data_IF_403498887866
#
_entry.id   IF_403498887866
#
_cell.length_a   1.000
_cell.length_b   1.000
_cell.length_c   1.000
_cell.angle_alpha   90.00
_cell.angle_beta   90.00
_cell.angle_gamma   90.00
#
_symmetry.space_group_name_H-M   'P 1'
#
loop_
_entity.id
_entity.type
_entity.pdbx_description
1 polymer ?
#
# COMPACT_ATOMS: atom_id res chain seq x y z
N UNK A 1 13.41 -6.41 19.01
CA UNK A 1 14.14 -8.10 18.12
C UNK A 1 13.45 -9.50 18.51
N UNK A 2 12.24 -9.34 18.20
CA UNK A 2 11.16 -10.13 18.15
C UNK A 2 10.38 -10.62 17.14
N UNK A 3 10.83 -9.92 15.46
CA UNK A 3 10.11 -10.13 14.16
C UNK A 3 10.34 -11.09 13.50
N UNK A 4 11.62 -12.05 13.54
CA UNK A 4 12.13 -12.31 12.80
C UNK A 4 11.63 -14.34 12.30
N UNK A 5 10.38 -14.48 12.92
CA UNK A 5 10.14 -15.83 12.89
C UNK A 5 8.37 -15.92 12.26
N UNK A 6 7.87 -14.32 11.85
CA UNK A 6 6.92 -14.01 11.54
C UNK A 6 6.17 -14.01 9.61
N UNK A 7 7.42 -14.00 9.23
CA UNK A 7 6.80 -13.41 7.57
C UNK A 7 6.63 -14.65 6.67
N UNK A 8 6.74 -16.18 6.92
CA UNK A 8 5.80 -17.07 6.82
C UNK A 8 4.49 -17.31 7.05
N UNK A 9 3.95 -16.79 8.17
CA UNK A 9 2.50 -16.21 8.76
C UNK A 9 1.85 -14.91 7.39
N UNK A 10 2.90 -14.00 7.78
CA UNK A 10 2.44 -13.01 7.03
C UNK A 10 2.01 -12.98 5.33
N UNK A 11 3.04 -13.72 5.07
CA UNK A 11 2.75 -14.10 3.20
C UNK A 11 1.55 -15.18 3.37
N UNK A 12 1.36 -16.44 4.46
CA UNK A 12 0.13 -16.88 4.93
C UNK A 12 -1.19 -15.98 4.38
N UNK A 13 -1.46 -14.86 5.23
CA UNK A 13 -2.37 -14.11 5.64
C UNK A 13 -2.29 -13.16 4.12
N UNK A 14 -1.38 -12.66 3.20
CA UNK A 14 -1.26 -12.01 2.33
C UNK A 14 -2.05 -12.94 1.45
N UNK A 15 -1.47 -14.19 0.97
CA UNK A 15 -2.34 -15.79 0.49
C UNK A 15 -3.60 -15.71 0.55
N UNK A 16 -4.03 -15.47 2.12
CA UNK A 16 -5.19 -16.13 2.09
C UNK A 16 -6.46 -14.79 1.92
N UNK A 17 -5.85 -13.56 1.68
CA UNK A 17 -6.71 -12.38 1.64
C UNK A 17 -6.32 -12.27 -0.34
N UNK A 18 -5.67 -13.00 -0.68
CA UNK A 18 -5.24 -12.81 -2.39
C UNK A 18 -4.58 -11.83 -2.96
N UNK A 19 -3.83 -10.64 -2.22
CA UNK A 19 -3.32 -9.85 -2.16
C UNK A 19 -2.91 -10.03 -3.67
N UNK A 20 -1.71 -10.84 -3.87
CA UNK A 20 -1.62 -11.01 -5.56
C UNK A 20 -2.44 -10.79 -6.62
N UNK A 21 -3.21 -11.87 -6.65
CA UNK A 21 -4.31 -12.30 -7.66
C UNK A 21 -5.19 -11.51 -8.04
N UNK A 22 -5.50 -10.69 -6.97
CA UNK A 22 -6.23 -9.47 -6.51
C UNK A 22 -5.15 -8.08 -7.42
N UNK A 23 -4.11 -8.07 -7.14
CA UNK A 23 -3.28 -6.97 -7.90
C UNK A 23 -3.14 -7.14 -8.87
N UNK A 24 -2.90 -7.95 -9.33
CA UNK A 24 -2.24 -9.09 -10.75
C UNK A 24 -3.90 -8.91 -12.12
N UNK A 25 -5.12 -8.93 -11.20
CA UNK A 25 -6.07 -8.78 -12.06
C UNK A 25 -6.06 -6.74 -11.89
N UNK A 26 -6.05 -5.80 -11.62
CA UNK A 26 -5.82 -4.67 -11.83
C UNK A 26 -4.36 -4.11 -12.89
N UNK A 27 -3.39 -4.74 -12.17
CA UNK A 27 -2.36 -4.46 -12.94
C UNK A 27 -1.77 -6.45 -14.00
N UNK A 28 -1.80 -5.93 -14.83
CA UNK A 28 -1.88 -7.47 -16.01
C UNK A 28 -0.07 -7.42 -15.17
N UNK A 29 -0.12 -9.24 -15.56
CA UNK A 29 1.38 -9.11 -15.35
C UNK A 29 1.65 -9.14 -17.19
N UNK A 30 2.69 -8.43 -17.28
CA UNK A 30 3.86 -8.28 -18.39
C UNK A 30 4.78 -9.51 -18.98
N UNK A 31 5.06 -10.47 -19.81
CA UNK A 31 5.46 -11.32 -20.28
C UNK A 31 7.65 -11.39 -20.08
N UNK A 32 8.03 -10.16 -19.98
CA UNK A 32 8.99 -9.64 -20.23
C UNK A 32 9.38 -9.75 -18.29
N UNK A 33 8.52 -9.54 -17.24
CA UNK A 33 8.58 -9.37 -16.23
C UNK A 33 9.07 -11.13 -15.75
N UNK A 34 9.48 -11.80 -14.89
CA UNK A 34 10.00 -12.41 -13.67
C UNK A 34 9.32 -12.91 -12.62
N UNK A 35 8.46 -11.55 -12.35
CA UNK A 35 8.04 -11.16 -11.16
C UNK A 35 6.65 -10.41 -11.15
N UNK A 36 5.69 -10.28 -11.20
CA UNK A 36 4.02 -9.99 -11.13
C UNK A 36 4.16 -8.88 -10.10
N UNK A 37 3.27 -8.08 -10.54
CA UNK A 37 3.06 -7.20 -9.78
C UNK A 37 2.37 -7.46 -7.73
N UNK A 38 1.64 -7.98 -8.15
CA UNK A 38 0.96 -8.78 -6.73
C UNK A 38 2.40 -9.56 -6.22
N UNK A 39 3.04 -10.26 -6.67
CA UNK A 39 4.47 -10.66 -6.21
C UNK A 39 5.52 -9.82 -5.58
N UNK A 40 5.31 -9.09 -5.99
CA UNK A 40 6.56 -7.92 -5.88
C UNK A 40 5.89 -7.12 -4.84
N UNK A 41 4.23 -7.04 -5.13
CA UNK A 41 3.65 -6.21 -3.22
C UNK A 41 3.93 -6.95 -2.06
N UNK A 42 3.67 -8.55 -2.18
CA UNK A 42 4.03 -9.40 -1.35
C UNK A 42 5.96 -9.50 -0.91
N UNK A 43 6.37 -9.45 -1.82
CA UNK A 43 7.35 -9.17 -0.92
C UNK A 43 8.23 -7.43 -0.85
N UNK A 44 7.65 -6.53 -1.13
CA UNK A 44 7.53 -5.27 -0.46
C UNK A 44 6.90 -5.02 1.05
N UNK A 45 5.79 -5.83 0.89
CA UNK A 45 5.01 -5.89 2.46
C UNK A 45 6.12 -6.64 3.62
N UNK A 46 6.51 -7.78 3.21
CA UNK A 46 7.59 -8.78 4.00
C UNK A 46 8.90 -7.85 4.02
N UNK A 47 9.16 -7.59 2.99
CA UNK A 47 10.53 -6.58 3.22
C UNK A 47 10.54 -5.34 4.66
N UNK A 48 9.23 -4.32 4.43
CA UNK A 48 9.11 -3.74 5.40
C UNK A 48 8.17 -4.33 6.77
N UNK A 49 8.04 -4.98 6.80
CA UNK A 49 7.85 -5.72 8.20
C UNK A 49 9.07 -6.60 8.86
N UNK A 50 10.07 -6.66 7.68
CA UNK A 50 11.47 -6.94 8.04
C UNK A 50 12.47 -5.75 8.39
N UNK A 51 11.58 -4.68 8.81
CA UNK A 51 12.59 -3.83 8.93
C UNK A 51 13.42 -2.99 7.22
N UNK A 52 12.71 -3.58 6.20
CA UNK A 52 13.76 -3.12 4.87
C UNK A 52 13.19 -2.05 4.30
N UNK A 53 13.39 -0.76 4.18
CA UNK A 53 12.74 0.15 2.86
C UNK A 53 13.70 0.38 1.58
N UNK A 54 14.87 -0.21 1.45
CA UNK A 54 15.68 0.33 0.39
C UNK A 54 15.39 -0.45 -0.66
N UNK A 55 15.41 -0.37 -1.79
CA UNK A 55 14.30 -1.43 -2.74
C UNK A 55 15.58 -2.49 -3.51
N UNK A 56 16.80 -1.81 -3.17
CA UNK A 56 17.63 -2.56 -4.36
C UNK A 56 18.17 -3.83 -3.12
N UNK A 57 17.72 -3.34 -1.67
CA UNK A 57 18.02 -4.56 -0.97
C UNK A 57 17.00 -5.58 -0.47
N UNK A 58 15.63 -5.29 -1.30
CA UNK A 58 14.61 -6.20 -1.04
C UNK A 58 15.03 -7.98 -1.24
N UNK A 59 15.20 -7.87 -2.63
CA UNK A 59 15.50 -9.46 -2.81
C UNK A 59 16.93 -10.16 -2.33
N UNK A 60 17.66 -9.42 -2.01
CA UNK A 60 19.04 -10.42 -1.13
C UNK A 60 18.91 -10.81 0.07
N UNK A 61 17.64 -9.60 1.11
CA UNK A 61 17.36 -9.60 2.16
C UNK A 61 16.35 -11.09 2.93
N UNK A 62 15.00 -10.89 1.55
CA UNK A 62 14.26 -12.11 1.83
C UNK A 62 14.68 -13.41 1.39
N UNK A 63 15.77 -13.42 0.38
CA UNK A 63 16.88 -14.53 0.32
C UNK A 63 17.78 -15.12 1.37
N UNK A 64 18.07 -14.35 2.32
CA UNK A 64 18.83 -14.06 3.27
C UNK A 64 18.17 -14.87 4.56
N UNK A 65 16.25 -14.55 4.56
CA UNK A 65 15.18 -15.11 5.47
C UNK A 65 14.53 -16.21 4.75
N UNK A 66 15.35 -16.87 3.76
CA UNK A 66 14.29 -17.77 2.82
C UNK A 66 12.93 -17.58 2.50
N UNK A 67 12.66 -16.32 2.06
CA UNK A 67 11.34 -16.07 1.46
C UNK A 67 11.44 -16.04 0.14
N UNK A 68 12.15 -16.27 -0.64
CA UNK A 68 11.49 -16.11 -2.21
C UNK A 68 11.24 -17.84 -2.44
N UNK A 69 11.81 -18.87 -2.25
CA UNK A 69 11.31 -19.54 -3.15
C UNK A 69 9.82 -20.21 -2.36
N UNK A 70 8.78 -19.33 -1.41
CA UNK A 70 7.93 -19.07 -0.35
C UNK A 70 6.68 -18.09 -1.07
N UNK A 71 7.49 -16.90 -1.74
CA UNK A 71 7.17 -15.93 -2.84
C UNK A 71 6.77 -16.35 -4.21
N UNK A 72 7.17 -17.48 -4.36
CA UNK A 72 7.34 -17.62 -5.91
C UNK A 72 8.75 -18.76 -6.44
N UNK A 73 8.26 -19.81 -6.67
CA UNK A 73 9.65 -21.33 -6.81
C UNK A 73 10.58 -20.62 -8.02
N UNK A 74 11.80 -20.64 -7.99
CA UNK A 74 12.94 -20.32 -8.85
C UNK A 74 13.04 -18.73 -9.00
N UNK A 75 12.59 -17.95 -7.87
CA UNK A 75 12.94 -16.62 -8.01
C UNK A 75 14.06 -16.51 -7.22
N UNK A 76 14.64 -15.65 -8.17
CA UNK A 76 16.03 -15.38 -7.77
C UNK A 76 16.16 -14.35 -6.78
N UNK A 77 17.25 -13.42 -5.90
CA UNK A 77 17.13 -11.96 -5.40
C UNK A 77 17.57 -11.32 -7.01
N UNK A 78 17.97 -11.16 -7.62
CA UNK A 78 18.38 -10.45 -8.79
C UNK A 78 16.88 -9.69 -9.40
N UNK A 79 16.06 -10.75 -9.41
CA UNK A 79 14.44 -10.29 -10.13
C UNK A 79 13.58 -9.68 -9.36
N UNK A 80 14.08 -9.40 -7.81
CA UNK A 80 13.55 -8.05 -6.82
C UNK A 80 14.33 -6.99 -7.03
N UNK A 81 14.80 -6.77 -8.35
CA UNK A 81 15.93 -5.61 -7.89
C UNK A 81 15.00 -4.27 -8.37
N UNK A 82 15.71 -2.73 -7.77
CA UNK A 82 15.10 -1.60 -7.72
C UNK A 82 14.11 -1.09 -8.40
N UNK A 83 14.69 -1.20 -9.96
CA UNK A 83 13.63 -0.92 -11.09
C UNK A 83 12.28 -1.78 -11.25
N UNK A 84 12.39 -2.75 -11.16
CA UNK A 84 11.39 -3.57 -11.16
C UNK A 84 9.96 -3.21 -9.62
N UNK A 85 10.94 -2.70 -8.65
CA UNK A 85 9.85 -3.10 -7.62
C UNK A 85 9.53 -1.14 -7.60
N UNK A 86 10.00 -0.33 -7.64
CA UNK A 86 9.91 1.36 -8.77
C UNK A 86 8.76 0.91 -9.70
N UNK A 87 8.73 0.49 -10.78
CA UNK A 87 7.65 0.10 -11.67
C UNK A 87 6.71 -0.31 -11.22
N UNK A 88 6.70 -1.42 -10.21
CA UNK A 88 5.53 -1.83 -9.39
C UNK A 88 4.47 -0.77 -8.59
N UNK A 89 5.44 -0.08 -7.42
CA UNK A 89 4.87 1.24 -7.25
C UNK A 89 4.39 2.08 -8.31
N UNK A 90 4.85 2.48 -9.19
CA UNK A 90 4.55 3.79 -10.38
C UNK A 90 2.79 2.61 -10.34
N UNK A 91 3.17 1.77 -11.44
CA UNK A 91 1.74 1.13 -11.45
C UNK A 91 0.36 0.96 -10.81
N UNK A 92 0.89 0.72 -9.38
CA UNK A 92 -0.02 0.78 -8.02
C UNK A 92 -0.05 2.61 -8.00
N UNK A 93 0.44 3.24 -8.01
CA UNK A 93 -0.02 4.64 -8.08
C UNK A 93 -0.85 4.94 -9.53
N UNK A 94 -0.38 4.67 -10.72
CA UNK A 94 -1.28 4.68 -11.97
C UNK A 94 -2.61 3.97 -11.80
N UNK A 95 -2.61 2.64 -10.81
CA UNK A 95 -3.95 1.97 -11.07
C UNK A 95 -5.28 2.66 -9.98
N UNK A 96 -4.68 3.51 -9.15
CA UNK A 96 -5.53 4.54 -7.91
C UNK A 96 -5.21 3.68 -6.99
N UNK A 97 -4.42 3.90 -5.77
CA UNK A 97 -4.23 3.43 -4.55
C UNK A 97 -5.49 2.72 -3.56
N UNK A 98 -6.42 3.75 -4.00
CA UNK A 98 -7.79 3.29 -2.83
C UNK A 98 -8.60 2.25 -3.50
N UNK A 99 -8.73 2.36 -4.89
CA UNK A 99 -9.30 0.96 -5.73
C UNK A 99 -8.67 -0.67 -4.86
N UNK A 100 -7.19 -0.22 -5.23
CA UNK A 100 -6.08 -1.52 -4.60
C UNK A 100 -6.60 -1.68 -3.39
N UNK A 101 -6.74 -0.70 -2.49
CA UNK A 101 -6.55 -0.90 -0.92
C UNK A 101 -8.00 -1.33 -0.86
N UNK A 102 -9.35 -0.48 -1.16
CA UNK A 102 -10.56 -0.88 -0.80
C UNK A 102 -10.81 -2.37 -1.16
N UNK A 103 -10.75 -2.68 -2.33
CA UNK A 103 -10.54 -4.17 -2.65
C UNK A 103 -10.02 -5.15 -1.70
N UNK A 104 -9.14 -4.79 -1.33
CA UNK A 104 -8.13 -6.03 -0.58
C UNK A 104 -9.33 -6.02 1.07
N UNK A 105 -9.43 -4.89 1.57
CA UNK A 105 -10.37 -4.70 2.72
C UNK A 105 -11.49 -5.06 3.01
N UNK A 106 -12.66 -5.25 1.64
CA UNK A 106 -13.36 -6.13 1.38
C UNK A 106 -13.08 -7.40 1.51
N UNK A 107 -12.07 -7.79 0.91
CA UNK A 107 -11.86 -9.32 0.73
C UNK A 107 -11.62 -9.77 2.10
N UNK A 108 -10.67 -8.89 2.87
CA UNK A 108 -10.59 -9.10 4.49
C UNK A 108 -12.15 -9.09 5.03
N UNK A 109 -12.60 -8.32 4.87
CA UNK A 109 -14.19 -8.44 6.01
C UNK A 109 -15.03 -10.16 4.96
N UNK A 110 -14.80 -10.11 3.89
CA UNK A 110 -15.35 -11.77 3.63
C UNK A 110 -14.42 -12.60 4.19
N UNK A 111 -13.21 -12.64 4.36
CA UNK A 111 -12.43 -13.60 4.30
C UNK A 111 -12.43 -14.31 5.66
N UNK A 112 -12.49 -12.69 6.76
CA UNK A 112 -12.50 -13.07 8.07
C UNK A 112 -14.21 -12.72 8.52
N UNK A 113 -14.89 -12.83 7.61
CA UNK A 113 -16.30 -12.88 8.61
C UNK A 113 -16.63 -11.82 9.30
N UNK A 114 -16.10 -10.82 9.36
CA UNK A 114 -16.23 -9.63 10.73
C UNK A 114 -17.41 -8.77 10.13
N UNK A 115 -17.99 -8.95 11.12
CA UNK A 115 -19.55 -8.09 11.18
C UNK A 115 -19.19 -6.84 11.31
N UNK A 116 -20.16 -5.94 9.95
CA UNK A 116 -19.94 -4.63 9.72
C UNK A 116 -21.62 -3.80 10.01
N UNK A 117 -21.64 -3.50 11.03
CA UNK A 117 -23.24 -2.76 11.31
C UNK A 117 -23.00 -1.42 11.13
N UNK A 118 -21.56 -1.10 11.20
CA UNK A 118 -21.28 0.33 10.61
C UNK A 118 -19.84 0.22 9.93
N UNK A 119 -19.90 1.04 8.42
CA UNK A 119 -18.89 0.88 7.51
C UNK A 119 -18.49 2.49 8.09
N UNK A 120 -17.39 3.12 8.50
CA UNK A 120 -16.97 4.24 8.72
C UNK A 120 -15.34 4.13 7.86
N UNK A 121 -15.92 5.05 7.08
CA UNK A 121 -14.84 5.52 5.84
C UNK A 121 -14.28 6.77 6.52
N UNK A 122 -12.87 6.38 7.30
CA UNK A 122 -12.34 7.29 8.20
C UNK A 122 -11.11 8.42 7.31
N UNK A 123 -12.25 9.61 6.92
CA UNK A 123 -11.97 10.80 6.26
C UNK A 123 -10.83 11.20 7.20
N UNK A 124 -9.22 11.42 6.20
CA UNK A 124 -8.39 11.89 6.96
C UNK A 124 -8.21 13.26 6.59
N UNK A 125 -8.58 13.96 7.70
CA UNK A 125 -8.20 15.37 7.68
C UNK A 125 -6.68 15.71 7.58
N UNK A 126 -6.40 16.86 6.57
CA UNK A 126 -5.07 16.97 6.10
C UNK A 126 -5.15 18.42 6.98
N UNK A 127 -4.04 18.75 7.73
CA UNK A 127 -3.95 19.87 8.63
C UNK A 127 -2.97 21.05 7.70
N UNK A 128 -3.52 21.97 6.90
CA UNK A 128 -2.72 22.87 6.05
C UNK A 128 -1.91 24.26 6.73
N UNK A 129 -0.81 24.56 6.66
CA UNK A 129 -0.13 25.56 7.17
C UNK A 129 0.63 26.24 6.13
N UNK A 130 0.51 27.02 6.51
CA UNK A 130 0.34 28.69 5.08
C UNK A 130 -0.07 29.54 5.54
N UNK A 131 0.34 30.92 4.70
CA UNK A 131 0.03 32.32 4.58
C UNK A 131 -1.18 31.98 3.38
N UNK A 132 -1.93 31.01 2.85
CA UNK A 132 -2.25 31.15 1.77
C UNK A 132 -3.49 32.46 1.94
N UNK A 133 -2.64 33.50 0.79
CA UNK A 133 -3.37 34.43 0.65
C UNK A 133 -4.07 34.38 -0.30
N UNK A 134 -5.38 34.51 -0.86
CA UNK A 134 -6.43 34.16 -1.68
C UNK A 134 -6.23 34.54 -3.02
N UNK A 135 -5.04 33.93 -3.45
CA UNK A 135 -4.65 33.63 -5.22
C UNK A 135 -5.77 33.05 -5.50
N UNK A 136 -6.72 34.13 -6.13
CA UNK A 136 -8.17 34.02 -6.94
C UNK A 136 -7.21 32.72 -8.29
N UNK A 137 -7.82 31.65 -7.99
CA UNK A 137 -7.47 30.59 -9.25
C UNK A 137 -8.87 29.52 -9.01
N UNK A 138 -9.76 30.07 -9.83
CA UNK A 138 -10.69 29.47 -10.12
C UNK A 138 -10.36 27.80 -10.78
N UNK A 139 -9.90 26.73 -9.93
CA UNK A 139 -9.36 25.83 -9.79
C UNK A 139 -10.77 24.69 -9.10
N UNK A 140 -11.37 23.68 -9.74
CA UNK A 140 -12.26 22.46 -8.41
C UNK A 140 -11.42 22.05 -8.03
N UNK A 141 -10.64 22.46 -7.13
CA UNK A 141 -10.24 21.94 -5.64
C UNK A 141 -10.76 22.40 -4.53
N UNK A 142 -10.60 21.50 -4.12
CA UNK A 142 -11.23 21.47 -2.56
C UNK A 142 -10.79 23.03 -1.75
N UNK A 143 -11.58 23.77 -1.31
CA UNK A 143 -10.98 25.10 -0.26
C UNK A 143 -10.56 24.64 0.51
N UNK A 144 -9.54 25.45 1.37
CA UNK A 144 -9.33 25.20 2.92
C UNK A 144 -10.49 25.90 3.47
N UNK A 145 -10.92 25.66 4.79
CA UNK A 145 -12.42 26.11 4.80
C UNK A 145 -11.88 25.77 6.20
N UNK A 146 -12.09 26.65 7.52
CA UNK A 146 -11.77 26.52 9.04
C UNK A 146 -13.02 25.55 9.44
N UNK A 147 -12.72 24.47 10.01
CA UNK A 147 -13.37 23.16 10.20
C UNK A 147 -13.57 22.41 11.72
N UNK A 148 -14.08 21.77 12.13
CA UNK A 148 -13.89 21.37 13.17
C UNK A 148 -13.05 20.22 13.76
N UNK A 149 -12.47 21.11 14.84
CA UNK A 149 -10.54 20.37 14.89
C UNK A 149 -10.74 19.12 15.73
N UNK A 150 -10.95 18.32 15.63
CA UNK A 150 -10.56 17.25 16.78
C UNK A 150 -9.17 17.03 17.28
N UNK A 151 -8.10 17.97 17.55
CA UNK A 151 -6.71 18.29 17.65
C UNK A 151 -7.07 20.13 19.07
N UNK A 152 -8.39 20.44 18.65
CA UNK A 152 -8.49 21.49 19.53
C UNK A 152 -7.99 22.57 19.02
N UNK A 153 -7.62 22.49 17.63
CA UNK A 153 -7.44 23.79 16.98
C UNK A 153 -7.89 24.19 16.05
N UNK A 154 -9.00 25.14 16.20
CA UNK A 154 -9.73 25.37 15.28
C UNK A 154 -9.71 27.22 14.52
N UNK A 155 -8.20 27.04 15.10
CA UNK A 155 -7.49 28.31 14.27
C UNK A 155 -6.95 27.73 12.69
N UNK A 156 -6.91 27.11 12.62
CA UNK A 156 -6.36 25.95 11.31
C UNK A 156 -7.08 25.70 10.14
N UNK A 157 -6.90 26.36 9.03
CA UNK A 157 -8.01 26.09 7.77
C UNK A 157 -7.59 24.16 7.25
N UNK A 158 -8.15 23.59 7.12
CA UNK A 158 -8.61 22.35 7.06
C UNK A 158 -8.76 21.89 5.45
N UNK A 159 -8.73 20.87 5.12
CA UNK A 159 -8.96 20.38 3.57
C UNK A 159 -9.44 18.69 4.15
N UNK A 160 -10.82 18.07 3.94
CA UNK A 160 -10.92 17.13 4.28
C UNK A 160 -10.65 15.67 2.58
N UNK A 161 -9.87 15.49 2.91
CA UNK A 161 -10.18 14.52 1.75
C UNK A 161 -10.34 13.08 2.01
N UNK A 162 -11.31 12.65 1.06
CA UNK A 162 -11.50 11.33 1.29
C UNK A 162 -10.51 10.16 0.44
N UNK A 163 -10.07 9.63 1.38
CA UNK A 163 -9.84 8.65 1.37
C UNK A 163 -10.28 6.31 0.96
#
# INVERSE_FOLDING_TARGET
>A
MALRHNLPLVLGVLRQLGVAPLIDSIIPPHPEHIVSAGRAVEALVLAILDGHHALYKVGRRLDERGMLPLLQPGLEPHSLHDTRLGQTLDALFGANLHQVFSAIALRALETYQVETPWIHQDTTTIGLYGAYEDGADEGKGPRPANGYSKDGRGDLKQVMSQG
#
